data_IF_652650064740
#
_entry.id   IF_652650064740
#
_cell.length_a   1.000
_cell.length_b   1.000
_cell.length_c   1.000
_cell.angle_alpha   90.00
_cell.angle_beta   90.00
_cell.angle_gamma   90.00
#
_symmetry.space_group_name_H-M   'P 1'
#
loop_
_entity.id
_entity.type
_entity.pdbx_description
1 polymer ?
#
# COMPACT_ATOMS: atom_id res chain seq x y z
N UNK A 1 41.57 82.36 20.09
CA UNK A 1 41.78 80.84 19.83
C UNK A 1 41.56 79.60 21.10
N UNK A 2 40.41 79.49 20.73
CA UNK A 2 39.58 78.39 21.60
C UNK A 2 39.28 76.78 21.42
N UNK A 3 39.42 75.90 21.93
CA UNK A 3 39.75 74.45 21.74
C UNK A 3 38.33 73.67 21.52
N UNK A 4 38.85 72.64 20.44
CA UNK A 4 38.20 70.93 20.85
C UNK A 4 36.67 71.24 20.45
N UNK A 5 36.48 70.61 19.12
CA UNK A 5 35.26 70.67 19.00
C UNK A 5 35.02 69.03 18.71
N UNK A 6 34.95 68.03 19.66
CA UNK A 6 34.43 66.48 20.36
C UNK A 6 33.84 65.76 19.07
N UNK A 7 34.79 65.28 17.89
CA UNK A 7 34.22 64.07 17.49
C UNK A 7 33.87 63.04 17.96
N UNK A 8 32.95 62.94 18.77
CA UNK A 8 32.32 62.02 19.24
C UNK A 8 30.77 61.21 19.26
N UNK A 9 30.22 61.68 18.12
CA UNK A 9 28.80 61.39 17.87
C UNK A 9 28.55 59.97 16.99
N UNK A 10 29.19 59.91 16.20
CA UNK A 10 28.81 59.16 15.15
C UNK A 10 28.95 57.76 15.19
N UNK A 11 29.53 57.26 16.35
CA UNK A 11 30.06 56.03 16.40
C UNK A 11 29.15 55.09 17.66
N UNK A 12 28.41 55.60 17.80
CA UNK A 12 27.33 55.28 19.13
C UNK A 12 25.85 54.80 18.13
N UNK A 13 26.08 55.41 17.34
CA UNK A 13 24.70 55.36 16.54
C UNK A 13 24.97 54.31 15.37
N UNK A 14 25.70 52.99 15.17
CA UNK A 14 25.95 52.55 14.25
C UNK A 14 26.09 51.36 14.95
N UNK A 15 26.27 51.63 16.00
CA UNK A 15 26.37 50.40 17.07
C UNK A 15 25.18 49.71 17.63
N UNK A 16 23.87 50.60 17.32
CA UNK A 16 22.81 50.04 17.81
C UNK A 16 21.65 49.19 16.81
N UNK A 17 22.13 49.39 15.52
CA UNK A 17 21.36 48.49 14.96
C UNK A 17 21.46 47.18 14.85
N UNK A 18 22.28 46.02 16.01
CA UNK A 18 22.49 44.87 15.81
C UNK A 18 22.67 44.34 17.27
N UNK A 19 21.50 44.28 17.90
CA UNK A 19 20.51 44.04 18.92
C UNK A 19 19.66 43.52 19.08
N UNK A 20 19.46 42.50 18.25
CA UNK A 20 18.36 41.50 18.66
C UNK A 20 18.41 41.52 20.00
N UNK A 21 17.00 41.84 20.70
CA UNK A 21 16.81 41.43 21.83
C UNK A 21 17.33 39.75 22.04
N UNK A 22 18.07 39.67 23.30
CA UNK A 22 18.41 37.90 23.43
C UNK A 22 16.88 37.24 23.58
N UNK A 23 15.63 38.26 24.27
CA UNK A 23 14.72 37.84 24.40
C UNK A 23 13.93 37.33 23.31
N UNK A 24 14.29 38.18 22.29
CA UNK A 24 13.67 38.07 20.68
C UNK A 24 13.93 36.78 20.17
N UNK A 25 15.20 36.80 20.12
CA UNK A 25 16.20 35.18 19.70
C UNK A 25 15.65 34.27 20.08
N UNK A 26 15.23 34.32 21.66
CA UNK A 26 15.07 33.42 22.44
C UNK A 26 13.38 32.93 22.02
N UNK A 27 12.10 34.15 22.36
CA UNK A 27 11.00 33.82 21.58
C UNK A 27 11.48 33.10 20.48
N UNK A 28 12.12 33.42 19.13
CA UNK A 28 12.15 33.39 17.97
C UNK A 28 12.34 31.42 18.01
N UNK A 29 13.48 31.26 18.63
CA UNK A 29 14.11 30.09 18.69
C UNK A 29 12.56 28.81 19.37
N UNK A 30 12.02 29.35 20.56
CA UNK A 30 11.27 28.35 21.07
C UNK A 30 10.11 28.43 20.49
N UNK A 31 9.70 29.10 19.67
CA UNK A 31 9.17 28.80 18.13
C UNK A 31 9.20 28.11 17.10
N UNK A 32 10.50 28.32 16.81
CA UNK A 32 11.13 27.45 15.79
C UNK A 32 11.01 25.66 16.04
N UNK A 33 11.26 25.89 17.70
CA UNK A 33 11.33 24.72 18.66
C UNK A 33 10.17 24.04 18.43
N UNK A 34 8.89 24.74 18.63
CA UNK A 34 7.49 24.21 18.87
C UNK A 34 7.01 24.14 17.63
N UNK A 35 7.06 24.22 16.49
CA UNK A 35 7.20 23.68 14.97
C UNK A 35 7.85 22.87 14.58
N UNK A 36 9.12 22.27 14.66
CA UNK A 36 10.20 21.71 14.65
C UNK A 36 9.47 20.40 15.77
N UNK A 37 9.02 20.44 16.94
CA UNK A 37 7.75 19.28 17.96
C UNK A 37 6.48 19.03 16.74
N UNK A 38 6.21 20.05 16.21
CA UNK A 38 4.99 19.46 15.51
C UNK A 38 5.12 19.05 14.76
N UNK A 39 6.10 19.26 13.72
CA UNK A 39 6.79 18.70 12.59
C UNK A 39 7.03 17.11 12.72
N UNK A 40 7.76 16.43 13.76
CA UNK A 40 8.38 15.34 14.57
C UNK A 40 7.33 14.98 14.80
N UNK A 41 5.50 15.15 15.42
CA UNK A 41 4.84 14.42 15.65
C UNK A 41 4.06 14.34 14.63
N UNK A 42 3.90 15.01 13.44
CA UNK A 42 3.67 14.96 12.45
C UNK A 42 4.37 13.75 11.21
N UNK A 43 5.64 13.65 11.21
CA UNK A 43 6.23 12.67 10.57
C UNK A 43 6.06 11.56 11.82
N UNK A 44 5.98 11.57 13.02
CA UNK A 44 5.65 10.14 13.55
C UNK A 44 4.62 9.75 13.52
N UNK A 45 3.40 10.26 13.32
CA UNK A 45 2.15 9.98 12.59
C UNK A 45 2.12 8.89 11.89
N UNK A 46 2.18 10.33 10.45
CA UNK A 46 2.68 9.60 8.95
C UNK A 46 3.27 8.10 9.25
N UNK A 47 4.23 7.65 10.15
CA UNK A 47 5.41 6.83 10.10
C UNK A 47 4.66 5.39 10.76
N UNK A 48 4.16 5.93 11.68
CA UNK A 48 3.12 5.12 12.14
C UNK A 48 1.61 4.63 11.46
N UNK A 49 1.19 5.45 10.56
CA UNK A 49 0.05 5.35 9.71
C UNK A 49 0.86 4.03 8.58
N UNK A 50 2.38 4.64 8.38
CA UNK A 50 3.24 3.85 7.08
C UNK A 50 3.38 2.41 7.67
N UNK A 51 3.25 1.99 9.05
CA UNK A 51 3.66 0.70 9.83
C UNK A 51 2.21 0.19 9.85
N UNK A 52 1.23 0.94 9.79
CA UNK A 52 -0.20 -0.03 9.82
C UNK A 52 -0.53 -0.25 8.02
N UNK A 53 0.25 0.33 7.34
CA UNK A 53 0.27 -0.02 5.65
C UNK A 53 1.18 -1.18 5.29
N UNK A 54 2.52 -1.06 6.43
CA UNK A 54 3.72 -2.11 5.59
C UNK A 54 3.38 -3.29 6.46
N UNK A 55 2.35 -3.32 7.25
CA UNK A 55 2.05 -5.30 7.44
C UNK A 55 2.01 -6.08 6.38
N UNK A 56 1.86 -5.29 4.97
CA UNK A 56 1.48 -6.08 3.85
C UNK A 56 1.96 -4.98 2.51
N UNK A 57 2.86 -4.63 1.96
CA UNK A 57 2.45 -3.63 0.81
C UNK A 57 1.82 -4.78 -0.60
N UNK A 58 2.20 -6.17 -0.27
CA UNK A 58 1.31 -7.37 -1.61
C UNK A 58 -0.08 -6.92 -0.89
N UNK A 59 -0.47 -6.84 0.38
CA UNK A 59 -2.13 -6.39 0.43
C UNK A 59 -3.00 -5.28 0.03
N UNK A 60 -2.37 -4.45 -0.35
CA UNK A 60 -2.97 -3.04 -1.05
C UNK A 60 -3.06 -3.26 -2.21
N UNK A 61 -1.72 -3.56 -2.92
CA UNK A 61 -1.56 -4.24 -4.23
C UNK A 61 -2.70 -5.45 -4.59
N UNK A 62 -3.09 -6.51 -3.57
CA UNK A 62 -4.30 -7.42 -3.18
C UNK A 62 -5.55 -6.44 -3.21
N UNK A 63 -5.61 -5.37 -2.65
CA UNK A 63 -6.78 -4.75 -2.02
C UNK A 63 -7.48 -3.97 -3.64
N UNK A 64 -6.62 -3.42 -4.13
CA UNK A 64 -6.88 -2.82 -5.77
C UNK A 64 -6.50 -3.66 -6.86
N UNK A 65 -6.60 -4.91 -6.38
CA UNK A 65 -6.59 -5.95 -7.03
C UNK A 65 -8.02 -6.59 -6.55
N UNK A 66 -8.48 -6.61 -5.61
CA UNK A 66 -9.19 -7.35 -4.18
C UNK A 66 -10.79 -7.04 -4.50
N UNK A 67 -11.11 -6.88 -5.90
CA UNK A 67 -12.45 -7.13 -6.63
C UNK A 67 -12.02 -8.42 -6.62
N UNK A 68 -11.12 -9.22 -6.11
CA UNK A 68 -10.76 -10.63 -6.71
C UNK A 68 -10.64 -10.88 -4.88
N UNK A 69 -11.69 -12.16 -4.59
CA UNK A 69 -11.98 -12.81 -3.55
C UNK A 69 -10.37 -14.07 -3.00
N UNK A 70 -9.76 -13.31 -2.37
CA UNK A 70 -8.90 -14.09 -1.57
C UNK A 70 -9.44 -14.63 -0.22
N UNK A 71 -10.43 -15.00 -0.49
CA UNK A 71 -10.99 -16.36 0.50
C UNK A 71 -11.44 -17.60 -0.15
N UNK A 72 -10.41 -17.90 -1.13
CA UNK A 72 -11.37 -18.76 -1.77
C UNK A 72 -10.40 -20.41 -1.91
N UNK A 73 -9.33 -20.49 -0.94
CA UNK A 73 -8.70 -21.53 -0.89
C UNK A 73 -9.38 -23.21 -0.41
N UNK A 74 -10.76 -22.63 0.48
CA UNK A 74 -11.56 -23.61 1.11
C UNK A 74 -12.55 -24.09 0.20
N UNK A 75 -12.83 -23.33 -0.85
CA UNK A 75 -14.16 -23.23 -1.67
C UNK A 75 -14.05 -24.57 -2.56
N UNK A 76 -14.94 -25.85 -2.40
CA UNK A 76 -14.39 -26.41 -3.12
C UNK A 76 -15.39 -26.70 -4.70
N UNK A 77 -16.60 -26.06 -4.28
CA UNK A 77 -17.25 -25.93 -5.27
C UNK A 77 -17.18 -24.58 -6.39
N UNK A 78 -16.77 -24.09 -7.32
CA UNK A 78 -16.55 -23.42 -8.62
C UNK A 78 -17.37 -23.14 -9.41
N UNK A 79 -18.17 -22.20 -10.08
CA UNK A 79 -18.55 -21.39 -11.43
C UNK A 79 -17.53 -21.66 -12.21
N UNK A 80 -17.87 -21.56 -13.55
CA UNK A 80 -16.79 -21.19 -14.47
C UNK A 80 -15.67 -20.28 -14.34
N UNK A 81 -16.69 -19.27 -13.99
CA UNK A 81 -16.04 -17.98 -13.97
C UNK A 81 -15.20 -17.62 -12.95
N UNK A 82 -15.41 -18.40 -11.11
CA UNK A 82 -14.51 -18.72 -10.69
C UNK A 82 -13.19 -19.42 -10.57
N UNK A 83 -13.27 -20.46 -11.90
CA UNK A 83 -12.42 -21.53 -11.69
C UNK A 83 -11.42 -20.65 -13.20
N UNK A 84 -12.05 -19.73 -13.60
CA UNK A 84 -10.77 -19.39 -14.96
C UNK A 84 -10.38 -17.88 -13.95
N UNK A 85 -10.64 -17.79 -12.60
CA UNK A 85 -10.17 -16.37 -12.03
C UNK A 85 -8.82 -17.25 -11.25
N UNK A 86 -9.02 -18.49 -10.88
CA UNK A 86 -7.82 -19.14 -10.31
C UNK A 86 -6.69 -20.18 -10.87
N UNK A 87 -7.38 -20.18 -12.08
CA UNK A 87 -6.19 -21.54 -13.17
C UNK A 87 -6.09 -20.39 -14.20
N UNK A 88 -4.45 -20.77 -14.97
CA UNK A 88 -4.10 -20.30 -16.52
C UNK A 88 -5.16 -20.56 -17.63
N UNK A 89 -6.50 -20.87 -17.61
CA UNK A 89 -7.31 -21.11 -18.85
C UNK A 89 -8.75 -20.21 -18.70
N UNK A 90 -8.79 -19.68 -19.67
CA UNK A 90 -10.00 -18.41 -19.92
C UNK A 90 -11.30 -19.38 -19.74
N UNK A 91 -12.34 -19.16 -19.58
CA UNK A 91 -13.38 -19.90 -19.28
C UNK A 91 -13.50 -20.55 -20.68
N UNK A 92 -13.22 -19.98 -22.11
CA UNK A 92 -13.23 -20.64 -23.22
C UNK A 92 -12.84 -22.02 -23.21
N UNK A 93 -11.32 -21.66 -23.18
CA UNK A 93 -10.75 -22.70 -22.91
C UNK A 93 -11.28 -24.18 -21.58
N UNK A 94 -11.76 -23.54 -20.58
CA UNK A 94 -12.66 -24.70 -19.54
C UNK A 94 -13.42 -25.13 -20.84
N UNK A 95 -14.30 -24.61 -21.26
CA UNK A 95 -15.56 -25.35 -22.00
C UNK A 95 -15.04 -26.42 -23.02
N UNK A 96 -13.50 -26.07 -23.81
CA UNK A 96 -12.75 -26.71 -24.29
C UNK A 96 -12.85 -28.14 -23.93
N UNK A 97 -12.06 -28.01 -22.51
CA UNK A 97 -11.94 -29.42 -21.67
C UNK A 97 -12.63 -30.38 -21.62
N UNK A 98 -14.22 -29.57 -21.14
CA UNK A 98 -15.03 -30.31 -20.94
C UNK A 98 -16.05 -30.99 -22.00
N UNK A 99 -15.91 -29.81 -23.16
CA UNK A 99 -16.41 -30.96 -24.87
C UNK A 99 -15.19 -32.10 -25.15
N UNK A 100 -13.94 -31.99 -25.00
CA UNK A 100 -12.64 -32.77 -25.09
C UNK A 100 -12.83 -33.62 -24.00
N UNK A 101 -13.65 -34.01 -23.21
CA UNK A 101 -13.58 -34.57 -22.21
C UNK A 101 -12.28 -35.12 -21.85
N UNK A 102 -11.40 -34.18 -21.50
CA UNK A 102 -10.82 -33.99 -20.04
C UNK A 102 -11.31 -33.89 -18.97
N UNK A 103 -11.65 -32.29 -18.37
CA UNK A 103 -12.91 -32.31 -17.48
C UNK A 103 -14.41 -32.92 -18.31
N UNK A 104 -14.48 -34.02 -16.57
CA UNK A 104 -15.60 -34.75 -17.01
C UNK A 104 -16.39 -34.61 -16.28
N UNK A 105 -18.24 -34.99 -16.06
CA UNK A 105 -18.92 -34.55 -15.30
C UNK A 105 -19.29 -36.12 -14.77
N UNK A 106 -19.47 -35.36 -13.02
CA UNK A 106 -19.57 -36.39 -12.12
C UNK A 106 -18.00 -36.28 -11.22
N UNK A 107 -16.91 -36.51 -12.23
CA UNK A 107 -15.69 -36.04 -11.39
C UNK A 107 -14.85 -34.69 -11.15
N UNK A 108 -14.76 -34.33 -12.64
CA UNK A 108 -14.30 -32.72 -12.20
C UNK A 108 -15.32 -31.56 -12.06
N UNK A 109 -16.73 -31.86 -12.31
CA UNK A 109 -17.78 -31.03 -12.11
C UNK A 109 -18.79 -31.77 -11.89
N UNK A 110 -20.12 -30.63 -11.64
CA UNK A 110 -21.38 -31.80 -11.29
C UNK A 110 -22.16 -30.48 -11.43
N UNK A 111 -23.43 -30.97 -12.08
CA UNK A 111 -24.30 -30.12 -13.05
C UNK A 111 -25.75 -29.99 -11.91
N UNK A 112 -26.11 -29.69 -10.95
CA UNK A 112 -27.15 -29.41 -9.83
C UNK A 112 -27.95 -28.91 -10.69
N UNK A 113 -29.21 -28.83 -10.99
CA UNK A 113 -30.06 -28.00 -11.36
C UNK A 113 -29.61 -27.27 -12.16
N UNK A 114 -29.03 -27.54 -13.61
CA UNK A 114 -28.65 -27.34 -14.66
C UNK A 114 -27.17 -26.25 -15.04
N UNK A 115 -26.52 -26.19 -13.35
CA UNK A 115 -25.55 -25.36 -13.37
C UNK A 115 -24.22 -25.94 -13.25
N UNK A 116 -23.08 -25.42 -14.06
CA UNK A 116 -22.54 -26.17 -14.06
C UNK A 116 -21.07 -25.43 -12.50
N UNK A 117 -20.90 -26.96 -11.64
CA UNK A 117 -20.17 -26.41 -10.73
C UNK A 117 -18.96 -27.26 -10.38
N UNK A 118 -17.35 -26.77 -10.73
CA UNK A 118 -16.13 -27.76 -10.40
C UNK A 118 -15.90 -28.20 -9.14
N UNK A 119 -15.25 -29.11 -8.87
CA UNK A 119 -14.44 -29.78 -7.72
C UNK A 119 -13.30 -29.14 -7.70
N UNK A 120 -12.98 -28.31 -6.52
CA UNK A 120 -11.30 -27.69 -6.98
C UNK A 120 -10.26 -28.78 -6.44
N UNK A 121 -11.02 -29.20 -5.73
CA UNK A 121 -9.40 -30.49 -5.19
C UNK A 121 -9.40 -31.50 -6.43
N UNK A 122 -10.31 -31.77 -7.56
CA UNK A 122 -10.35 -32.56 -8.76
C UNK A 122 -9.41 -32.18 -9.94
N UNK A 123 -9.94 -30.66 -9.84
CA UNK A 123 -9.36 -29.73 -11.06
C UNK A 123 -7.73 -29.55 -10.56
N UNK A 124 -7.49 -29.32 -9.07
CA UNK A 124 -5.82 -29.18 -8.24
C UNK A 124 -4.76 -30.88 -9.08
N UNK A 125 -5.60 -31.93 -8.55
CA UNK A 125 -5.08 -33.05 -8.49
C UNK A 125 -5.18 -33.60 -10.56
N UNK A 126 -6.13 -32.54 -11.36
CA UNK A 126 -5.58 -32.88 -12.51
C UNK A 126 -4.54 -32.05 -12.55
N UNK A 127 -4.01 -30.53 -12.42
CA UNK A 127 -3.30 -29.71 -12.85
C UNK A 127 -1.91 -29.91 -12.14
N UNK A 128 -2.12 -30.75 -10.94
CA UNK A 128 -0.50 -30.96 -10.67
C UNK A 128 -0.34 -32.37 -11.73
N UNK A 129 -1.16 -33.36 -11.96
CA UNK A 129 -0.36 -34.61 -12.90
C UNK A 129 -0.20 -33.92 -14.65
N UNK A 130 -0.67 -32.79 -14.80
CA UNK A 130 0.22 -31.68 -16.23
C UNK A 130 0.91 -31.18 -16.00
N UNK A 131 1.57 -30.67 -14.63
CA UNK A 131 2.81 -29.91 -14.03
C UNK A 131 4.27 -31.19 -13.90
N UNK A 132 3.51 -32.37 -13.64
CA UNK A 132 4.47 -33.40 -13.25
C UNK A 132 4.98 -34.36 -14.03
N UNK A 133 4.15 -34.08 -15.47
CA UNK A 133 4.48 -34.84 -16.75
C UNK A 133 5.49 -34.33 -17.76
N UNK A 134 6.28 -33.09 -17.24
CA UNK A 134 7.43 -32.67 -17.59
C UNK A 134 8.65 -33.20 -17.22
#
# INVERSE_FOLDING_TARGET
MSTEGMSRGSTARALSAVREDRGEVQRRLDRLRAELVEMETEVLALSRLLETVAIDPERLLRDTASKRVDGAEDVEYLSIRDLARRIPYAEQTIRNLMTGGVFRLGEHYIKPRSRIMFRWSKVRDWLDRQNNSV
#
